data_IF_230894965187
#
_entry.id   IF_230894965187
#
_cell.length_a   1.000
_cell.length_b   1.000
_cell.length_c   1.000
_cell.angle_alpha   90.00
_cell.angle_beta   90.00
_cell.angle_gamma   90.00
#
_symmetry.space_group_name_H-M   'P 1'
#
loop_
_entity.id
_entity.type
_entity.pdbx_description
1 polymer ?
#
# COMPACT_ATOMS: atom_id res chain seq x y z
N UNK A 1 18.83 -9.10 -17.39
CA UNK A 1 18.87 -8.94 -18.82
C UNK A 1 18.33 -10.07 -20.07
N UNK A 2 18.74 -11.61 -19.79
CA UNK A 2 18.15 -12.26 -20.28
C UNK A 2 16.80 -12.35 -21.14
N UNK A 3 15.99 -11.93 -20.38
CA UNK A 3 14.98 -11.62 -20.62
C UNK A 3 13.85 -10.48 -21.39
N UNK A 4 15.25 -9.20 -21.63
CA UNK A 4 15.26 -8.32 -22.79
C UNK A 4 15.61 -9.50 -24.14
N UNK A 5 16.58 -10.27 -24.07
CA UNK A 5 16.97 -10.69 -25.13
C UNK A 5 16.40 -11.51 -25.90
N UNK A 6 15.25 -12.92 -25.49
CA UNK A 6 14.65 -13.88 -25.97
C UNK A 6 13.30 -13.29 -26.34
N UNK A 7 12.30 -12.28 -25.43
CA UNK A 7 11.68 -11.43 -26.28
C UNK A 7 11.71 -10.95 -27.07
N UNK A 8 10.86 -10.65 -28.39
CA UNK A 8 10.68 -9.41 -29.22
C UNK A 8 10.15 -8.44 -28.52
N UNK A 9 10.73 -7.40 -29.23
CA UNK A 9 10.20 -5.74 -28.65
C UNK A 9 9.05 -5.77 -29.06
N UNK A 10 8.20 -6.16 -29.90
CA UNK A 10 6.83 -5.53 -30.14
C UNK A 10 5.85 -6.99 -29.52
N UNK A 11 6.75 -8.14 -28.61
CA UNK A 11 5.48 -9.22 -27.85
C UNK A 11 4.61 -8.48 -27.23
N UNK A 12 3.50 -9.75 -27.12
CA UNK A 12 2.59 -9.58 -25.87
C UNK A 12 2.18 -10.46 -24.98
N UNK A 13 2.04 -10.28 -23.97
CA UNK A 13 2.13 -10.96 -22.79
C UNK A 13 0.20 -10.91 -22.31
N UNK A 14 -0.45 -11.98 -21.88
CA UNK A 14 -1.67 -12.28 -21.35
C UNK A 14 -1.50 -13.06 -20.07
N UNK A 15 -1.57 -12.29 -19.22
CA UNK A 15 -1.68 -12.71 -17.92
C UNK A 15 -2.50 -13.88 -17.83
N UNK A 16 -2.55 -14.66 -16.58
CA UNK A 16 -3.67 -15.31 -16.25
C UNK A 16 -5.53 -14.88 -15.92
N UNK A 17 -5.28 -13.29 -15.45
CA UNK A 17 -6.57 -12.63 -15.59
C UNK A 17 -7.19 -12.25 -17.00
N UNK A 18 -6.27 -12.49 -18.07
CA UNK A 18 -6.85 -12.21 -19.55
C UNK A 18 -6.56 -10.83 -19.44
N UNK A 19 -5.71 -10.24 -19.02
CA UNK A 19 -5.27 -8.96 -19.33
C UNK A 19 -3.62 -8.64 -20.66
N UNK A 20 -4.20 -7.86 -21.53
CA UNK A 20 -2.89 -7.91 -22.66
C UNK A 20 -1.74 -6.98 -21.95
N UNK A 21 -0.58 -7.19 -22.01
CA UNK A 21 0.28 -6.42 -21.89
C UNK A 21 1.51 -6.32 -22.55
N UNK A 22 2.47 -5.43 -22.92
CA UNK A 22 3.25 -5.18 -23.44
C UNK A 22 4.78 -5.93 -22.92
N UNK A 23 5.54 -5.79 -23.39
CA UNK A 23 7.35 -6.19 -22.98
C UNK A 23 7.56 -5.50 -21.82
N UNK A 24 7.42 -4.02 -21.65
CA UNK A 24 7.46 -3.26 -20.59
C UNK A 24 6.28 -3.69 -19.57
N UNK A 25 5.43 -3.82 -19.64
CA UNK A 25 4.34 -4.10 -18.68
C UNK A 25 4.83 -6.05 -18.06
N UNK A 26 5.07 -6.75 -19.40
CA UNK A 26 5.74 -8.18 -18.70
C UNK A 26 6.46 -8.02 -17.75
N UNK A 27 7.44 -6.94 -18.07
CA UNK A 27 8.98 -7.02 -17.08
C UNK A 27 8.96 -6.16 -15.59
N UNK A 28 7.92 -5.60 -16.02
CA UNK A 28 7.49 -5.31 -14.27
C UNK A 28 6.70 -5.80 -13.83
N UNK A 29 5.88 -6.55 -14.23
CA UNK A 29 4.74 -7.87 -13.85
C UNK A 29 6.07 -8.84 -13.02
N UNK A 30 7.26 -9.72 -13.61
CA UNK A 30 8.42 -9.94 -13.09
C UNK A 30 8.94 -9.60 -12.45
N UNK A 31 9.06 -8.15 -12.35
CA UNK A 31 10.20 -7.34 -11.29
C UNK A 31 8.89 -7.37 -9.63
N UNK A 32 7.64 -7.01 -10.05
CA UNK A 32 6.46 -6.74 -8.87
C UNK A 32 6.66 -8.49 -8.54
N UNK A 33 6.87 -9.46 -8.58
CA UNK A 33 7.14 -10.65 -8.22
C UNK A 33 8.24 -10.82 -6.98
N UNK A 34 9.19 -10.71 -7.80
CA UNK A 34 10.13 -10.58 -7.00
C UNK A 34 10.15 -9.37 -5.60
N UNK A 35 9.41 -8.71 -5.51
CA UNK A 35 9.35 -7.64 -4.99
C UNK A 35 8.26 -8.69 -3.80
N UNK A 36 7.09 -9.20 -4.02
CA UNK A 36 5.94 -9.61 -3.36
C UNK A 36 6.94 -11.35 -2.43
N UNK A 37 7.69 -12.18 -3.07
CA UNK A 37 8.03 -13.84 -2.81
C UNK A 37 9.74 -13.47 -3.06
N UNK A 38 10.11 -14.11 -1.90
CA UNK A 38 11.27 -15.28 -1.58
C UNK A 38 11.06 -16.40 -2.15
N UNK A 39 12.32 -17.06 -2.08
CA UNK A 39 11.84 -18.50 -2.26
C UNK A 39 11.95 -19.37 -3.62
N UNK A 40 11.74 -18.40 -4.95
CA UNK A 40 10.80 -18.73 -5.81
C UNK A 40 11.51 -19.97 -6.52
N UNK A 41 10.89 -20.66 -7.01
CA UNK A 41 11.11 -22.03 -7.83
C UNK A 41 10.17 -22.23 -8.93
N UNK A 42 10.43 -22.90 -10.02
CA UNK A 42 10.03 -23.36 -10.62
C UNK A 42 10.32 -24.94 -10.99
N UNK A 43 9.41 -25.95 -10.81
CA UNK A 43 9.86 -27.34 -10.71
C UNK A 43 8.69 -28.48 -11.71
N UNK A 44 9.24 -29.80 -11.95
CA UNK A 44 8.01 -30.28 -12.67
C UNK A 44 7.00 -30.93 -12.12
N UNK A 45 5.61 -30.68 -12.92
CA UNK A 45 4.16 -31.14 -12.34
C UNK A 45 4.65 -32.44 -11.17
N UNK A 46 5.16 -33.52 -11.50
CA UNK A 46 4.62 -34.76 -11.06
C UNK A 46 6.48 -35.55 -10.74
N UNK A 47 7.28 -34.77 -11.08
CA UNK A 47 8.84 -35.36 -10.90
C UNK A 47 8.74 -36.87 -12.18
N UNK A 48 8.13 -36.43 -12.86
CA UNK A 48 7.76 -37.47 -14.17
C UNK A 48 8.76 -36.93 -15.26
N UNK A 49 10.45 -38.36 -15.00
CA UNK A 49 11.29 -38.05 -16.10
C UNK A 49 11.15 -38.22 -17.42
N UNK A 50 9.85 -38.34 -17.77
CA UNK A 50 9.59 -38.26 -19.06
C UNK A 50 9.12 -37.01 -20.26
N UNK A 51 9.63 -36.23 -19.70
CA UNK A 51 9.57 -34.49 -19.91
C UNK A 51 8.74 -34.27 -21.11
N UNK A 52 7.35 -34.55 -20.08
CA UNK A 52 6.29 -34.31 -20.88
C UNK A 52 5.86 -32.65 -20.26
N UNK A 53 6.30 -32.24 -19.60
CA UNK A 53 6.27 -30.77 -19.14
C UNK A 53 6.68 -29.73 -20.25
N UNK A 54 7.51 -30.04 -21.47
CA UNK A 54 7.55 -29.03 -22.16
C UNK A 54 7.43 -29.77 -23.50
N UNK A 55 6.40 -29.02 -23.82
CA UNK A 55 5.95 -29.54 -25.62
C UNK A 55 5.84 -28.60 -26.65
N UNK A 56 6.42 -28.69 -27.51
CA UNK A 56 6.71 -27.64 -28.78
C UNK A 56 5.67 -27.94 -29.92
N UNK A 57 4.47 -27.64 -30.75
CA UNK A 57 4.14 -27.99 -31.50
C UNK A 57 4.11 -26.93 -32.60
N UNK A 58 4.44 -27.08 -34.15
CA UNK A 58 4.44 -26.39 -35.29
C UNK A 58 3.08 -27.06 -35.89
N UNK A 59 2.09 -25.68 -35.79
CA UNK A 59 1.11 -25.83 -36.86
C UNK A 59 1.06 -25.52 -38.16
N UNK A 60 0.03 -26.40 -38.70
CA UNK A 60 0.04 -26.47 -40.73
C UNK A 60 0.45 -24.87 -41.66
N UNK A 61 -0.13 -23.80 -40.50
CA UNK A 61 0.26 -22.68 -40.69
C UNK A 61 1.71 -21.67 -40.43
N UNK A 62 2.58 -22.56 -40.10
CA UNK A 62 3.99 -22.31 -39.26
C UNK A 62 4.25 -22.00 -38.35
N UNK A 63 3.13 -21.38 -37.66
CA UNK A 63 3.51 -21.33 -36.66
C UNK A 63 3.28 -22.26 -35.19
N UNK A 64 4.49 -21.33 -34.38
CA UNK A 64 4.94 -22.60 -33.10
C UNK A 64 4.98 -22.21 -32.08
N UNK A 65 3.91 -22.98 -31.45
CA UNK A 65 4.19 -22.72 -29.57
C UNK A 65 5.03 -23.88 -28.61
N UNK A 66 5.58 -23.58 -27.58
CA UNK A 66 6.01 -23.72 -26.72
C UNK A 66 5.13 -23.96 -25.75
N UNK A 67 4.63 -25.23 -24.84
CA UNK A 67 3.81 -25.14 -23.67
C UNK A 67 5.16 -25.56 -22.23
N UNK A 68 4.72 -25.26 -21.83
CA UNK A 68 5.38 -25.75 -20.24
C UNK A 68 4.37 -25.84 -19.47
N UNK A 69 4.37 -26.75 -18.43
CA UNK A 69 3.56 -27.07 -16.67
C UNK A 69 4.42 -27.14 -16.06
N UNK A 70 4.74 -26.90 -14.73
CA UNK A 70 5.16 -26.40 -13.63
C UNK A 70 4.55 -26.07 -12.49
N UNK A 71 5.41 -26.21 -11.13
CA UNK A 71 4.96 -26.44 -9.88
C UNK A 71 5.67 -24.64 -9.85
N UNK A 72 4.84 -23.65 -9.62
CA UNK A 72 5.39 -22.88 -8.71
C UNK A 72 5.73 -22.80 -7.21
N UNK A 73 6.88 -22.48 -6.78
CA UNK A 73 6.80 -22.39 -5.39
C UNK A 73 7.29 -20.96 -4.75
N UNK A 74 6.84 -20.40 -3.84
CA UNK A 74 7.63 -19.49 -3.24
C UNK A 74 6.82 -19.25 -1.88
N UNK A 75 8.07 -18.70 -1.26
CA UNK A 75 7.29 -17.46 0.31
C UNK A 75 7.02 -16.28 0.37
N UNK A 76 5.72 -15.85 0.38
CA UNK A 76 5.29 -14.53 0.28
C UNK A 76 6.10 -13.63 1.40
N UNK A 77 6.13 -12.65 1.10
CA UNK A 77 7.58 -11.43 2.12
C UNK A 77 6.49 -10.77 3.01
N UNK A 78 5.04 -10.71 2.79
CA UNK A 78 4.46 -10.03 3.61
C UNK A 78 3.45 -11.07 4.30
N UNK A 79 2.98 -12.20 3.90
CA UNK A 79 2.08 -13.22 4.34
C UNK A 79 3.08 -13.82 5.37
N UNK A 80 3.96 -14.11 4.63
CA UNK A 80 4.90 -15.28 5.58
C UNK A 80 4.56 -17.04 4.73
N UNK A 81 3.79 -16.74 4.07
CA UNK A 81 3.00 -17.94 3.60
C UNK A 81 3.96 -18.97 2.75
N UNK A 82 4.30 -20.18 2.66
CA UNK A 82 4.77 -21.10 1.85
C UNK A 82 3.65 -21.80 0.31
N UNK A 83 3.58 -21.02 -0.69
CA UNK A 83 2.93 -21.13 -1.67
C UNK A 83 3.02 -22.22 -2.33
N UNK A 84 2.48 -23.18 -2.78
CA UNK A 84 3.13 -23.95 -3.98
C UNK A 84 1.73 -24.32 -4.85
N UNK A 85 1.67 -24.31 -6.47
CA UNK A 85 0.40 -24.49 -7.35
C UNK A 85 0.99 -25.06 -8.76
N UNK A 86 0.42 -25.48 -9.40
CA UNK A 86 0.35 -25.96 -11.22
C UNK A 86 0.62 -24.63 -12.18
N UNK A 87 1.48 -24.14 -12.62
CA UNK A 87 1.78 -22.92 -13.27
C UNK A 87 1.85 -23.62 -15.21
N UNK A 88 0.79 -22.97 -15.53
CA UNK A 88 1.33 -23.23 -17.37
C UNK A 88 1.34 -22.02 -18.06
N UNK A 89 2.49 -22.17 -18.73
CA UNK A 89 2.71 -20.80 -19.11
C UNK A 89 2.73 -21.37 -21.30
N UNK A 90 2.23 -20.39 -22.01
CA UNK A 90 2.61 -21.00 -23.73
C UNK A 90 3.34 -19.82 -24.05
N UNK A 91 4.42 -20.24 -24.46
CA UNK A 91 4.79 -19.28 -25.84
C UNK A 91 4.72 -19.04 -27.19
N UNK A 92 4.41 -18.34 -27.75
CA UNK A 92 4.61 -18.65 -29.41
C UNK A 92 5.81 -17.58 -29.70
N UNK A 93 6.32 -18.23 -30.89
CA UNK A 93 8.06 -18.02 -31.52
C UNK A 93 7.30 -17.38 -32.67
N UNK A 94 8.55 -16.28 -33.01
CA UNK A 94 8.68 -15.67 -34.22
C UNK A 94 10.10 -15.85 -34.42
N UNK A 95 10.36 -17.00 -35.44
CA UNK A 95 11.83 -17.14 -35.44
C UNK A 95 12.74 -17.40 -34.37
N UNK A 96 13.67 -16.88 -33.62
CA UNK A 96 14.86 -17.59 -32.34
C UNK A 96 13.85 -16.34 -30.94
N UNK A 97 13.09 -15.86 -31.26
CA UNK A 97 12.04 -15.00 -29.88
C UNK A 97 10.89 -15.07 -29.94
N UNK A 98 10.73 -14.98 -28.76
CA UNK A 98 9.25 -14.72 -28.05
C UNK A 98 8.18 -13.57 -28.30
N UNK A 99 7.25 -13.65 -29.67
CA UNK A 99 6.22 -13.11 -29.87
C UNK A 99 5.39 -12.81 -28.69
N UNK A 100 4.64 -14.16 -27.82
CA UNK A 100 3.71 -13.65 -27.54
C UNK A 100 4.22 -14.84 -26.21
N UNK A 101 3.64 -14.60 -25.01
CA UNK A 101 3.41 -15.68 -23.52
C UNK A 101 1.71 -14.95 -23.25
N UNK A 102 1.77 -16.48 -22.75
CA UNK A 102 0.00 -16.68 -22.04
C UNK A 102 -0.05 -17.26 -21.02
N UNK A 103 0.26 -16.82 -19.65
CA UNK A 103 -0.05 -17.85 -18.78
C UNK A 103 -1.19 -18.38 -18.21
N UNK A 104 -1.34 -19.54 -17.27
CA UNK A 104 -2.34 -19.53 -16.72
C UNK A 104 -2.01 -20.42 -15.30
N UNK A 105 -3.07 -19.52 -14.36
CA UNK A 105 -2.51 -20.55 -12.93
C UNK A 105 -3.97 -19.56 -12.11
N UNK A 106 -4.01 -20.40 -10.63
CA UNK A 106 -4.95 -19.36 -9.69
C UNK A 106 -4.44 -18.05 -9.29
N UNK A 107 -4.93 -17.05 -9.53
CA UNK A 107 -4.63 -15.39 -9.13
C UNK A 107 -4.72 -15.50 -7.90
N UNK A 108 -5.55 -16.35 -6.78
CA UNK A 108 -5.90 -16.06 -5.72
C UNK A 108 -4.86 -15.64 -4.76
N UNK A 109 -3.86 -16.63 -4.80
CA UNK A 109 -2.71 -16.44 -3.94
C UNK A 109 -1.95 -15.02 -3.96
N UNK A 110 -1.79 -14.74 -5.55
CA UNK A 110 -0.74 -13.70 -5.96
C UNK A 110 -2.03 -12.44 -5.44
N UNK A 111 -3.09 -12.53 -5.50
CA UNK A 111 -4.17 -11.27 -4.74
C UNK A 111 -3.40 -10.86 -3.46
N UNK A 112 -3.99 -12.56 -2.82
CA UNK A 112 -3.56 -12.29 -1.31
C UNK A 112 -2.19 -11.88 -0.66
N UNK A 113 -1.48 -11.93 -1.66
CA UNK A 113 -0.07 -11.31 -1.23
C UNK A 113 0.32 -9.89 -1.66
N UNK A 114 -0.26 -9.56 -2.94
CA UNK A 114 -0.60 -7.90 -3.19
C UNK A 114 -1.30 -7.09 -2.28
N UNK A 115 -2.39 -8.02 -1.97
CA UNK A 115 -2.91 -7.11 -0.43
C UNK A 115 -2.59 -7.18 0.37
N UNK A 116 -1.62 -7.77 1.23
CA UNK A 116 -0.69 -7.70 2.44
C UNK A 116 0.54 -6.34 1.88
N UNK A 117 1.02 -7.04 1.06
CA UNK A 117 1.64 -5.96 0.67
C UNK A 117 1.56 -4.18 0.54
N UNK A 118 -0.16 -4.42 -0.03
CA UNK A 118 -0.58 -2.78 0.30
C UNK A 118 -0.40 -2.63 1.47
N UNK A 119 -1.24 -3.36 2.15
CA UNK A 119 -2.29 -3.10 3.32
C UNK A 119 -0.44 -2.65 4.12
N UNK A 120 0.73 -3.58 4.20
CA UNK A 120 1.68 -2.96 5.05
C UNK A 120 2.62 -1.76 4.53
N UNK A 121 2.43 -1.38 3.17
CA UNK A 121 2.76 -0.26 2.51
C UNK A 121 1.83 1.11 3.07
N UNK A 122 0.58 0.87 3.03
CA UNK A 122 -0.21 1.54 3.65
C UNK A 122 -0.25 2.14 5.34
N UNK A 123 0.53 1.14 5.80
CA UNK A 123 0.62 1.44 7.23
C UNK A 123 2.15 2.28 7.62
N UNK A 124 2.95 1.99 6.86
CA UNK A 124 4.13 2.43 7.12
C UNK A 124 3.75 4.29 6.54
N UNK A 125 2.61 4.52 5.25
CA UNK A 125 2.54 5.38 4.84
C UNK A 125 1.72 6.93 6.00
N UNK A 126 0.82 5.96 6.63
CA UNK A 126 -0.64 6.47 8.02
C UNK A 126 0.50 7.31 8.82
N UNK A 127 -0.33 8.16 9.54
CA UNK A 127 0.38 9.23 10.45
C UNK A 127 -0.89 9.27 11.76
N UNK A 128 -0.67 8.43 12.87
CA UNK A 128 -1.33 8.72 14.03
C UNK A 128 -0.53 9.94 14.60
N UNK A 129 -1.66 11.04 14.95
CA UNK A 129 -1.42 12.18 15.75
C UNK A 129 -2.31 12.12 17.15
N UNK A 130 -1.58 12.37 18.10
CA UNK A 130 -2.27 12.17 19.46
C UNK A 130 -1.73 14.29 20.14
N UNK A 131 -2.96 14.18 20.81
CA UNK A 131 -2.65 15.19 21.71
C UNK A 131 -2.98 15.85 22.84
N UNK A 132 -2.85 15.91 23.76
CA UNK A 132 -3.20 16.01 25.34
C UNK A 132 -3.39 17.44 25.37
N UNK A 133 -4.39 18.41 25.61
CA UNK A 133 -4.84 19.57 25.88
C UNK A 133 -5.43 19.70 26.89
N UNK A 134 -4.95 20.86 27.40
CA UNK A 134 -5.55 21.55 28.69
C UNK A 134 -6.69 22.52 28.01
N UNK A 135 -8.14 22.60 28.82
CA UNK A 135 -9.20 23.31 28.23
C UNK A 135 -8.56 24.87 29.45
N UNK A 136 -8.78 25.58 28.60
CA UNK A 136 -8.23 26.96 29.24
C UNK A 136 -9.42 27.46 30.32
N UNK A 137 -8.90 28.33 31.57
CA UNK A 137 -9.56 28.90 32.26
C UNK A 137 -10.87 29.44 31.73
N UNK A 138 -12.31 29.18 32.62
CA UNK A 138 -13.53 29.99 32.31
C UNK A 138 -14.13 29.06 30.93
N UNK A 139 -14.05 27.84 30.35
CA UNK A 139 -14.56 27.32 29.45
C UNK A 139 -15.09 25.98 29.82
N UNK A 140 -16.21 25.85 29.45
CA UNK A 140 -17.22 24.60 30.13
C UNK A 140 -17.48 23.66 28.99
N UNK A 141 -17.60 22.37 29.57
CA UNK A 141 -17.66 21.04 28.72
C UNK A 141 -18.12 21.67 27.22
N UNK A 142 -19.72 21.99 27.82
CA UNK A 142 -20.48 22.39 26.45
C UNK A 142 -19.73 23.55 25.29
N UNK A 143 -18.89 24.05 25.83
CA UNK A 143 -18.20 24.87 25.47
C UNK A 143 -17.11 24.36 24.04
N UNK A 144 -16.42 23.60 24.61
CA UNK A 144 -15.49 22.47 24.27
C UNK A 144 -16.18 21.52 23.28
N UNK A 145 -17.60 20.94 23.42
CA UNK A 145 -18.57 20.48 22.48
C UNK A 145 -18.62 20.82 21.48
N UNK A 146 -18.94 22.54 21.78
CA UNK A 146 -19.86 23.40 20.48
C UNK A 146 -18.41 23.50 19.33
N UNK A 147 -17.43 24.21 19.79
CA UNK A 147 -16.14 24.21 19.19
C UNK A 147 -16.05 22.71 18.60
N UNK A 148 -15.75 21.46 19.30
CA UNK A 148 -15.45 20.50 17.87
C UNK A 148 -16.41 20.07 17.45
N UNK A 149 -17.49 20.66 17.23
CA UNK A 149 -18.34 20.23 16.13
C UNK A 149 -18.22 20.76 15.32
N UNK A 150 -17.76 22.35 15.30
CA UNK A 150 -17.05 23.05 14.11
C UNK A 150 -16.13 22.79 13.60
N UNK A 151 -15.22 22.23 14.14
CA UNK A 151 -13.97 21.37 14.05
C UNK A 151 -14.16 20.27 13.39
N UNK A 152 -14.73 19.24 13.69
CA UNK A 152 -14.88 18.26 12.95
C UNK A 152 -16.11 18.22 11.35
N UNK A 153 -16.83 19.19 11.78
CA UNK A 153 -17.57 20.10 10.58
C UNK A 153 -16.81 20.60 9.65
N UNK A 154 -15.39 20.77 9.51
CA UNK A 154 -14.18 21.79 8.63
C UNK A 154 -13.66 20.33 8.29
N UNK A 155 -13.19 20.19 9.21
CA UNK A 155 -12.42 18.98 8.69
C UNK A 155 -12.79 17.87 7.60
N UNK A 156 -14.21 17.20 7.91
CA UNK A 156 -14.97 16.42 7.12
C UNK A 156 -15.29 17.02 5.97
N UNK A 157 -15.74 18.20 5.61
CA UNK A 157 -15.86 18.87 4.49
C UNK A 157 -14.59 19.02 3.42
N UNK A 158 -13.55 19.59 4.00
CA UNK A 158 -12.35 19.62 3.38
C UNK A 158 -11.41 18.79 3.43
N UNK A 159 -11.02 17.52 3.79
CA UNK A 159 -9.84 16.88 4.02
C UNK A 159 -10.03 15.28 4.20
N UNK A 160 -10.54 15.04 2.73
CA UNK A 160 -11.15 13.57 2.64
C UNK A 160 -10.29 12.37 2.72
N UNK A 161 -8.87 12.61 3.63
CA UNK A 161 -8.01 11.48 3.26
C UNK A 161 -7.86 11.33 5.60
N UNK A 162 -8.36 12.24 6.16
CA UNK A 162 -8.34 12.55 7.33
C UNK A 162 -9.41 11.31 7.98
N UNK A 163 -9.05 9.91 8.52
CA UNK A 163 -10.15 9.03 8.72
C UNK A 163 -10.25 8.87 10.00
N UNK A 164 -9.16 9.46 10.41
CA UNK A 164 -10.12 9.84 12.25
C UNK A 164 -10.15 11.40 12.96
N UNK A 165 -10.58 11.86 13.29
CA UNK A 165 -10.96 13.08 14.06
C UNK A 165 -11.45 12.94 14.99
N UNK A 166 -11.07 12.36 16.51
CA UNK A 166 -11.72 12.07 17.40
C UNK A 166 -11.15 12.76 18.66
N UNK A 167 -12.52 13.21 19.52
CA UNK A 167 -12.00 14.33 20.69
C UNK A 167 -12.71 13.98 22.07
N UNK A 168 -11.72 13.02 22.52
CA UNK A 168 -11.80 12.32 24.06
C UNK A 168 -11.95 13.75 25.41
N UNK A 169 -12.89 14.07 26.19
CA UNK A 169 -12.92 14.99 27.41
C UNK A 169 -13.42 14.07 28.82
N UNK A 170 -12.44 14.61 29.44
CA UNK A 170 -12.05 13.81 31.04
C UNK A 170 -13.89 14.37 31.66
N UNK A 171 -13.62 13.44 32.19
CA UNK A 171 -14.82 14.25 33.27
C UNK A 171 -15.15 15.21 34.21
N UNK A 172 -13.61 15.73 34.67
CA UNK A 172 -13.99 16.92 35.00
C UNK A 172 -13.65 18.32 34.29
N UNK A 173 -13.93 17.69 33.25
CA UNK A 173 -14.09 18.63 31.50
C UNK A 173 -12.33 19.72 31.29
N UNK A 174 -11.66 19.15 32.20
CA UNK A 174 -10.36 20.25 31.88
C UNK A 174 -9.34 19.46 31.18
N UNK A 175 -9.55 18.44 30.59
CA UNK A 175 -8.44 17.70 29.93
C UNK A 175 -9.15 17.14 28.27
N UNK A 176 -8.46 17.45 27.27
CA UNK A 176 -9.13 16.63 26.19
C UNK A 176 -7.37 15.96 25.26
N UNK A 177 -8.24 14.67 25.23
CA UNK A 177 -7.48 14.03 24.44
C UNK A 177 -7.86 13.83 23.08
N UNK A 178 -7.41 13.94 21.60
CA UNK A 178 -7.41 14.45 20.35
C UNK A 178 -6.52 13.49 20.12
N UNK A 179 -7.21 12.48 19.05
CA UNK A 179 -6.24 11.45 17.86
C UNK A 179 -6.71 12.05 16.25
N UNK A 180 -6.16 12.19 15.88
CA UNK A 180 -6.13 12.33 14.53
C UNK A 180 -5.66 11.48 13.36
N UNK A 181 -6.58 10.93 12.59
CA UNK A 181 -5.24 9.74 11.54
C UNK A 181 -5.54 10.30 10.44
N UNK A 182 -4.34 10.07 9.23
CA UNK A 182 -4.17 10.43 7.97
C UNK A 182 -3.70 9.07 7.14
N UNK A 183 -3.76 9.26 5.88
CA UNK A 183 -3.70 8.38 5.08
C UNK A 183 -1.72 8.64 4.98
N UNK A 184 -1.43 9.56 4.43
CA UNK A 184 -0.34 10.08 4.21
C UNK A 184 0.28 11.42 5.15
N UNK A 185 1.30 11.82 4.97
CA UNK A 185 2.36 12.89 5.74
C UNK A 185 1.66 13.70 4.75
N UNK A 186 1.49 13.89 3.31
CA UNK A 186 0.90 14.96 2.30
C UNK A 186 -0.65 15.38 3.27
N UNK A 187 -1.48 14.65 3.63
CA UNK A 187 -3.00 14.82 4.15
C UNK A 187 -2.70 15.52 5.34
N UNK A 188 -1.64 15.11 6.31
CA UNK A 188 -1.57 16.18 7.41
C UNK A 188 -0.77 17.14 7.18
N UNK A 189 0.13 17.67 5.75
CA UNK A 189 0.50 18.72 5.79
C UNK A 189 -1.02 19.80 5.00
N UNK A 190 -1.90 19.10 4.42
CA UNK A 190 -3.33 19.67 4.21
C UNK A 190 -4.32 20.40 5.20
N UNK A 191 -3.82 18.95 6.15
CA UNK A 191 -4.23 19.67 7.83
C UNK A 191 -3.75 20.65 8.31
N UNK A 192 -2.76 20.66 8.50
CA UNK A 192 -1.96 21.92 9.00
C UNK A 192 -2.32 22.99 8.32
N UNK A 193 -2.04 23.35 7.09
CA UNK A 193 -1.85 24.59 6.14
C UNK A 193 -3.60 25.04 6.33
N UNK A 194 -4.76 23.91 6.36
CA UNK A 194 -6.28 24.49 6.43
C UNK A 194 -6.35 24.98 8.08
N UNK A 195 -5.75 24.57 8.96
CA UNK A 195 -6.16 24.76 9.95
C UNK A 195 -5.36 25.76 10.59
N UNK A 196 -3.90 26.09 9.98
CA UNK A 196 -3.61 28.03 10.36
C UNK A 196 -4.26 28.57 9.67
N UNK A 197 -4.12 28.75 8.74
CA UNK A 197 -5.08 29.68 7.48
C UNK A 197 -6.56 29.48 8.08
N UNK A 198 -7.08 28.72 8.58
CA UNK A 198 -8.48 28.41 8.60
C UNK A 198 -9.40 29.15 9.91
N UNK A 199 -10.32 29.44 9.80
CA UNK A 199 -11.27 30.21 10.78
C UNK A 199 -11.02 29.55 11.99
N UNK A 200 -11.14 28.15 12.65
CA UNK A 200 -10.59 27.46 13.52
C UNK A 200 -9.88 27.60 14.43
N UNK A 201 -8.53 28.05 14.18
CA UNK A 201 -7.28 28.01 14.58
C UNK A 201 -7.12 29.26 16.01
N UNK A 202 -7.45 30.24 15.64
CA UNK A 202 -7.89 31.39 16.98
C UNK A 202 -8.76 30.44 17.67
N UNK A 203 -10.09 30.69 17.97
CA UNK A 203 -11.01 29.49 18.34
C UNK A 203 -10.44 28.34 19.40
N UNK A 204 -9.37 27.50 18.50
CA UNK A 204 -8.42 26.29 18.78
C UNK A 204 -7.58 26.91 20.05
N UNK A 205 -7.07 27.72 19.24
CA UNK A 205 -5.48 28.51 20.45
C UNK A 205 -6.22 29.00 22.02
N UNK A 206 -7.34 29.33 21.49
CA UNK A 206 -8.02 30.41 22.94
C UNK A 206 -8.81 29.61 23.60
N UNK A 207 -9.46 28.06 23.46
CA UNK A 207 -9.79 27.22 23.93
C UNK A 207 -9.39 26.36 24.81
N UNK A 208 -7.71 25.83 24.17
CA UNK A 208 -6.76 24.90 24.38
C UNK A 208 -5.47 25.35 24.65
N UNK A 209 -4.83 24.63 25.50
CA UNK A 209 -3.23 24.44 25.50
C UNK A 209 -2.77 23.53 25.54
N UNK A 210 -1.85 23.55 24.52
CA UNK A 210 -1.39 21.85 23.90
C UNK A 210 -0.44 21.64 25.09
N UNK A 211 -0.92 20.51 25.73
CA UNK A 211 0.41 20.00 26.87
C UNK A 211 1.45 18.95 26.55
N UNK A 212 0.75 17.79 25.03
CA UNK A 212 1.71 16.69 24.07
C UNK A 212 1.30 17.06 23.38
N UNK A 213 2.06 16.88 22.71
CA UNK A 213 1.91 16.37 20.98
C UNK A 213 3.00 15.74 20.20
N UNK A 214 2.27 14.78 19.64
CA UNK A 214 3.21 13.06 19.04
C UNK A 214 2.53 12.92 17.98
N UNK A 215 3.48 12.54 16.83
CA UNK A 215 3.21 12.45 15.46
C UNK A 215 3.95 10.93 15.59
N UNK A 216 3.07 9.73 15.31
CA UNK A 216 3.79 8.61 14.91
C UNK A 216 3.53 7.67 13.62
N UNK A 217 4.39 7.26 13.00
CA UNK A 217 4.45 7.12 12.01
C UNK A 217 5.59 7.95 10.95
N UNK A 218 5.97 7.31 9.29
CA UNK A 218 6.77 8.01 8.86
C UNK A 218 6.17 9.46 8.15
N UNK A 219 6.95 10.43 9.33
CA UNK A 219 6.60 12.13 8.86
C UNK A 219 7.59 12.01 8.04
N UNK A 220 7.22 12.62 6.70
CA UNK A 220 8.59 13.51 5.69
C UNK A 220 8.77 14.79 6.32
N UNK A 221 10.26 15.04 6.12
CA UNK A 221 10.88 15.65 6.18
C UNK A 221 10.05 17.58 5.94
N UNK A 222 9.23 17.62 4.66
CA UNK A 222 8.33 18.16 4.92
C UNK A 222 7.22 18.50 5.52
N UNK A 223 6.89 17.87 6.13
CA UNK A 223 5.94 17.91 7.76
C UNK A 223 6.61 18.29 8.89
N UNK A 224 7.77 18.17 9.18
CA UNK A 224 8.56 18.17 10.26
C UNK A 224 9.18 19.29 9.87
N UNK A 225 9.51 20.08 9.27
CA UNK A 225 9.47 21.46 8.57
C UNK A 225 8.34 22.56 8.82
N UNK A 226 7.09 22.21 7.98
CA UNK A 226 6.36 22.36 8.41
C UNK A 226 6.00 22.91 9.72
N UNK A 227 6.28 22.10 10.41
CA UNK A 227 5.85 21.92 12.10
C UNK A 227 6.37 22.21 13.26
N UNK A 228 7.95 22.79 12.74
CA UNK A 228 8.93 22.82 13.37
C UNK A 228 8.76 24.05 14.70
N UNK A 229 7.71 25.06 14.47
CA UNK A 229 7.68 26.17 15.65
C UNK A 229 6.95 24.99 17.04
N UNK A 230 6.43 23.86 16.32
CA UNK A 230 5.55 22.73 17.70
C UNK A 230 6.97 22.04 18.64
N UNK A 231 6.45 21.78 19.62
CA UNK A 231 7.19 20.93 20.76
C UNK A 231 6.76 19.92 20.09
N UNK A 232 7.23 18.56 19.30
CA UNK A 232 6.19 17.48 18.56
C UNK A 232 7.55 16.27 19.04
N UNK A 233 6.90 15.30 19.53
CA UNK A 233 7.45 14.19 19.76
C UNK A 233 7.24 12.90 18.98
N UNK A 234 8.34 13.11 18.10
CA UNK A 234 8.00 11.79 16.76
C UNK A 234 8.58 10.61 17.21
N UNK A 235 7.61 9.38 16.76
CA UNK A 235 7.60 8.31 17.04
C UNK A 235 7.11 7.10 15.95
N UNK A 236 8.43 6.84 15.29
CA UNK A 236 8.50 5.43 14.73
C UNK A 236 7.59 3.75 14.86
N UNK A 237 6.75 3.34 13.63
CA UNK A 237 6.73 2.12 14.17
C UNK A 237 7.52 1.24 14.26
N UNK A 238 7.40 0.32 15.14
CA UNK A 238 8.43 -0.90 15.62
C UNK A 238 7.73 -2.39 15.17
N UNK A 239 6.55 -2.30 14.82
CA UNK A 239 5.66 -3.71 14.50
C UNK A 239 4.09 -3.19 14.95
N UNK A 240 3.01 -4.06 14.17
CA UNK A 240 1.77 -3.87 14.65
C UNK A 240 1.24 -4.18 13.08
N UNK A 241 -0.17 -4.35 13.26
CA UNK A 241 -1.18 -4.25 12.17
C UNK A 241 -2.46 -3.25 12.02
N UNK A 242 -2.47 -3.01 11.42
CA UNK A 242 -3.73 -2.44 10.79
C UNK A 242 -5.18 -2.90 9.83
N UNK A 243 -6.17 -3.53 10.90
CA UNK A 243 -7.73 -4.14 9.89
C UNK A 243 -8.19 -2.99 9.03
#
# INVERSE_FOLDING_TARGET
DYLKEVFSDDMTFVDARNNTKDKAGFIAGVEGMFEMFDDISFEDVDGDATGSEIETTTYSNGIVWTNIWNTFSATGKYTGQKISFPFHISYQWDGLKISREVQFFDNAVFDKELNAMQAANNVSEKLVILLELKVTKGNTKEDVQTLVKKLNDFVRANEPNTYDYTYFISENGKRVFLVEKYLTSADMVLHANNFEGGPNFAPFMKMFEIDKFIIAGNATDELKELLKAYPIEYRTSVGGWIY
#
